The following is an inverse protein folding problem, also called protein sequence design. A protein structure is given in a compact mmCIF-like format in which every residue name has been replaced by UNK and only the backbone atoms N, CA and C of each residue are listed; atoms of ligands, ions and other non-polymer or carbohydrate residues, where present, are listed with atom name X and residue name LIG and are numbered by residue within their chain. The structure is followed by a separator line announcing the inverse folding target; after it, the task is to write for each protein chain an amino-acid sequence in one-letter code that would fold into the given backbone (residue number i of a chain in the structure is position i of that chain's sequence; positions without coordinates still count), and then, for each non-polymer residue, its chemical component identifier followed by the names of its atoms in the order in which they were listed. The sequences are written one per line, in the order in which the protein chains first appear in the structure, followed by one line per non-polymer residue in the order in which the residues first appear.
data_IF_171086505137
#
_entry.id   IF_171086505137
#
_cell.length_a   1.000
_cell.length_b   1.000
_cell.length_c   1.000
_cell.angle_alpha   90.00
_cell.angle_beta   90.00
_cell.angle_gamma   90.00
#
_symmetry.space_group_name_H-M   'P 1'
#
loop_
_entity.id
_entity.type
_entity.pdbx_description
1 polymer ?
#
# COMPACT_ATOMS: atom_id res chain seq x y z
N UNK A 1 -19.17 -14.33 -18.76
CA UNK A 1 -19.30 -13.01 -17.87
C UNK A 1 -18.57 -13.52 -16.59
N UNK A 2 -17.62 -12.54 -16.03
CA UNK A 2 -16.80 -12.84 -15.01
C UNK A 2 -18.00 -12.67 -13.70
N UNK A 3 -18.27 -13.46 -12.85
CA UNK A 3 -19.08 -13.27 -11.34
C UNK A 3 -18.13 -12.46 -10.49
N UNK A 4 -18.33 -11.55 -9.71
CA UNK A 4 -17.83 -10.79 -8.73
C UNK A 4 -18.66 -10.90 -7.59
N UNK A 5 -18.00 -11.00 -6.23
CA UNK A 5 -18.74 -10.36 -5.30
C UNK A 5 -19.39 -9.46 -5.17
N UNK A 6 -20.48 -9.52 -4.42
CA UNK A 6 -21.05 -8.06 -4.46
C UNK A 6 -20.38 -6.85 -3.78
N UNK A 7 -20.12 -7.19 -2.62
CA UNK A 7 -19.00 -5.83 -1.90
C UNK A 7 -18.22 -5.68 -2.83
N UNK A 8 -17.59 -6.32 -3.60
CA UNK A 8 -15.94 -6.12 -4.08
C UNK A 8 -16.59 -4.85 -5.35
N UNK A 9 -17.99 -5.88 -5.99
CA UNK A 9 -18.57 -4.98 -7.26
C UNK A 9 -18.96 -2.99 -6.66
N UNK A 10 -19.47 -3.16 -5.47
CA UNK A 10 -20.06 -2.05 -5.04
C UNK A 10 -18.43 -1.15 -4.54
N UNK A 11 -17.63 -1.79 -4.29
CA UNK A 11 -16.25 -0.79 -4.02
C UNK A 11 -15.02 -0.58 -5.24
N UNK A 12 -15.91 -1.25 -6.21
CA UNK A 12 -15.49 -0.62 -7.77
C UNK A 12 -16.37 -0.06 -8.50
N UNK A 13 -17.21 0.27 -7.86
CA UNK A 13 -18.08 1.60 -8.10
C UNK A 13 -17.95 2.72 -7.51
N UNK A 14 -16.63 2.80 -6.74
CA UNK A 14 -16.86 4.17 -5.93
C UNK A 14 -17.77 4.80 -4.56
N UNK A 15 -18.52 3.44 -4.68
CA UNK A 15 -19.65 3.78 -3.34
C UNK A 15 -19.24 3.68 -2.04
N UNK A 16 -18.31 2.20 -1.33
CA UNK A 16 -18.03 2.28 -0.74
C UNK A 16 -16.12 1.61 -0.46
N UNK A 17 -16.18 1.37 1.23
CA UNK A 17 -14.91 0.11 1.47
C UNK A 17 -15.78 -0.96 0.87
N UNK A 18 -15.11 -2.45 0.48
CA UNK A 18 -16.03 -3.64 1.02
C UNK A 18 -16.49 -3.76 1.98
N UNK A 19 -15.78 -3.87 3.43
CA UNK A 19 -16.57 -3.58 4.43
C UNK A 19 -17.69 -2.87 4.98
N UNK A 20 -17.52 -1.19 4.11
CA UNK A 20 -18.54 -1.01 4.39
C UNK A 20 -20.00 -1.46 3.39
N UNK A 21 -19.15 -1.67 2.09
CA UNK A 21 -20.26 -1.98 1.45
C UNK A 21 -21.24 -3.29 2.03
N UNK A 22 -20.39 -4.06 2.72
CA UNK A 22 -21.10 -5.19 3.59
C UNK A 22 -21.99 -5.13 4.52
N UNK A 23 -21.77 -3.96 5.34
CA UNK A 23 -22.50 -3.14 6.31
C UNK A 23 -23.99 -2.53 5.35
N UNK A 24 -23.74 -2.06 4.02
CA UNK A 24 -25.19 -1.54 3.23
C UNK A 24 -25.30 -2.36 3.12
N UNK A 25 -25.36 -3.62 2.48
CA UNK A 25 -25.84 -4.87 1.93
C UNK A 25 -26.89 -5.64 3.39
N UNK A 26 -26.14 -5.84 4.34
CA UNK A 26 -26.81 -5.95 5.94
C UNK A 26 -27.81 -4.86 6.08
N UNK A 27 -27.85 -3.91 5.98
CA UNK A 27 -28.79 -2.65 6.21
C UNK A 27 -29.67 -2.60 5.45
N UNK A 28 -30.01 -3.49 4.57
CA UNK A 28 -31.24 -4.10 2.92
C UNK A 28 -31.44 -2.73 2.32
N UNK A 29 -30.11 -2.16 2.11
CA UNK A 29 -29.80 -0.43 0.97
C UNK A 29 -29.47 -0.77 -0.02
N UNK A 30 -29.12 -2.21 -0.36
CA UNK A 30 -29.33 -3.16 -1.70
C UNK A 30 -29.35 -3.63 -2.41
N UNK A 31 -30.16 -3.48 -3.69
CA UNK A 31 -30.66 -4.36 -4.70
C UNK A 31 -30.06 -4.89 -5.52
N UNK A 32 -30.22 -5.72 -6.47
CA UNK A 32 -29.85 -6.84 -7.30
C UNK A 32 -30.99 -7.14 -7.91
N UNK A 33 -31.38 -6.13 -9.52
CA UNK A 33 -32.45 -6.69 -10.11
C UNK A 33 -33.51 -6.28 -9.73
N UNK A 34 -33.66 -5.54 -8.66
CA UNK A 34 -35.43 -5.17 -8.26
C UNK A 34 -35.28 -5.48 -6.93
N UNK A 35 -34.52 -6.94 -6.26
CA UNK A 35 -34.43 -7.59 -5.34
C UNK A 35 -33.83 -7.56 -4.16
N UNK A 36 -33.95 -6.91 -3.28
CA UNK A 36 -33.02 -6.34 -1.78
C UNK A 36 -32.20 -7.71 -1.29
N UNK A 37 -31.23 -7.09 -1.24
CA UNK A 37 -30.21 -8.40 -1.47
C UNK A 37 -29.61 -7.70 0.31
N UNK A 38 -29.88 -9.04 1.39
CA UNK A 38 -28.71 -9.13 2.66
C UNK A 38 -27.90 -10.19 3.31
N UNK A 39 -28.19 -11.22 2.48
CA UNK A 39 -26.36 -12.29 2.44
C UNK A 39 -25.51 -11.74 2.26
N UNK A 40 -24.69 -12.34 2.43
CA UNK A 40 -23.02 -12.27 2.38
C UNK A 40 -22.64 -13.08 1.51
N UNK A 41 -21.62 -12.88 0.33
CA UNK A 41 -21.71 -14.07 -0.50
C UNK A 41 -22.05 -13.94 -2.27
N UNK A 42 -23.07 -12.78 -2.33
CA UNK A 42 -23.69 -13.27 -3.72
C UNK A 42 -22.76 -12.29 -4.20
N UNK A 43 -22.77 -12.88 -5.67
CA UNK A 43 -21.84 -12.74 -6.61
C UNK A 43 -23.29 -11.85 -7.84
N UNK A 44 -22.31 -10.76 -8.41
CA UNK A 44 -23.09 -10.32 -9.78
C UNK A 44 -22.48 -10.34 -10.83
N UNK A 45 -22.47 -9.65 -12.16
CA UNK A 45 -22.03 -9.62 -13.05
C UNK A 45 -22.67 -8.42 -13.56
N UNK A 46 -21.49 -7.68 -14.77
CA UNK A 46 -21.65 -6.21 -15.51
C UNK A 46 -22.91 -5.89 -16.14
N UNK A 47 -23.82 -7.40 -16.15
CA UNK A 47 -25.19 -7.40 -16.81
C UNK A 47 -26.88 -7.30 -15.90
N UNK A 48 -25.79 -7.15 -14.27
CA UNK A 48 -26.73 -7.32 -13.31
C UNK A 48 -26.89 -5.98 -12.86
N UNK A 49 -28.33 -5.21 -12.93
CA UNK A 49 -28.61 -3.69 -12.29
C UNK A 49 -28.55 -3.76 -10.66
N UNK A 50 -27.88 -3.36 -10.13
CA UNK A 50 -27.36 -3.22 -8.62
C UNK A 50 -27.28 -1.81 -8.37
N UNK A 51 -28.55 -1.56 -7.35
CA UNK A 51 -28.76 -0.21 -7.06
C UNK A 51 -28.23 -0.48 -5.27
N UNK A 52 -27.57 1.00 -5.17
CA UNK A 52 -27.18 0.72 -3.54
C UNK A 52 -28.36 2.44 -2.99
N UNK A 53 -29.06 2.54 -2.51
CA UNK A 53 -29.86 3.81 -1.96
C UNK A 53 -31.12 3.75 -2.99
N UNK A 54 -31.19 3.12 -3.59
CA UNK A 54 -32.05 3.41 -5.23
C UNK A 54 -31.37 3.94 -6.08
N UNK A 55 -30.14 4.49 -6.02
CA UNK A 55 -29.18 4.83 -7.26
C UNK A 55 -28.51 3.32 -7.84
N UNK A 56 -28.95 3.02 -9.24
CA UNK A 56 -27.88 2.51 -10.00
C UNK A 56 -26.68 2.45 -10.01
N UNK A 57 -25.85 1.99 -9.99
CA UNK A 57 -24.17 1.71 -9.96
C UNK A 57 -23.49 1.18 -10.64
N UNK A 58 -22.56 1.78 -11.53
CA UNK A 58 -21.54 0.82 -12.54
C UNK A 58 -20.13 1.10 -11.98
N UNK A 59 -19.55 0.01 -12.73
CA UNK A 59 -17.64 -0.04 -12.09
C UNK A 59 -17.21 1.45 -12.57
N UNK A 60 -16.25 2.30 -12.17
CA UNK A 60 -16.03 3.35 -12.56
C UNK A 60 -14.48 2.59 -14.31
N UNK A 61 -15.12 3.19 -14.63
CA UNK A 61 -13.82 2.65 -16.13
C UNK A 61 -12.28 3.40 -15.89
N UNK A 62 -12.50 4.38 -15.32
CA UNK A 62 -10.90 4.78 -15.40
C UNK A 62 -10.08 4.28 -14.27
N UNK A 63 -9.28 3.94 -14.52
CA UNK A 63 -8.09 3.45 -13.34
C UNK A 63 -7.11 3.85 -13.49
N UNK A 64 -6.99 5.06 -11.89
CA UNK A 64 -5.96 5.44 -11.54
C UNK A 64 -5.10 4.90 -10.78
N UNK A 65 -3.87 5.30 -11.24
CA UNK A 65 -2.58 5.10 -10.12
C UNK A 65 -1.60 6.11 -10.06
N UNK A 66 -1.10 6.31 -8.77
CA UNK A 66 -1.00 7.67 -8.47
C UNK A 66 0.54 7.04 -7.83
N UNK A 67 1.46 7.81 -7.73
CA UNK A 67 2.91 7.67 -7.17
C UNK A 67 2.97 9.16 -6.34
N UNK A 68 2.87 8.72 -4.72
CA UNK A 68 2.97 9.87 -3.58
C UNK A 68 4.02 9.83 -3.45
N UNK A 69 4.87 10.92 -3.33
CA UNK A 69 5.97 10.89 -2.24
C UNK A 69 5.38 11.67 -0.66
N UNK A 70 5.06 10.43 0.32
CA UNK A 70 4.59 10.76 1.47
C UNK A 70 5.56 11.52 2.12
N UNK A 71 5.18 12.51 3.09
CA UNK A 71 5.81 13.53 3.79
C UNK A 71 6.13 12.67 5.58
N UNK A 72 6.47 12.76 6.45
CA UNK A 72 6.32 12.30 7.68
C UNK A 72 4.87 13.06 8.11
N UNK A 73 4.44 12.87 9.62
CA UNK A 73 3.27 13.42 10.03
C UNK A 73 1.80 13.16 9.05
N UNK A 74 1.75 12.07 8.06
CA UNK A 74 0.50 11.64 7.42
C UNK A 74 0.02 10.26 8.08
N UNK A 75 -0.99 9.73 8.21
CA UNK A 75 -1.55 8.31 8.14
C UNK A 75 -1.86 7.81 7.34
N UNK A 76 -1.03 6.55 7.23
CA UNK A 76 -1.76 6.11 5.50
C UNK A 76 -3.09 5.25 5.51
N UNK A 77 -4.13 5.64 5.37
CA UNK A 77 -5.77 5.56 5.40
C UNK A 77 -6.18 6.25 4.80
N UNK A 78 -7.82 5.95 4.02
CA UNK A 78 -8.76 6.58 3.69
C UNK A 78 -9.44 8.03 4.79
N UNK A 79 -9.75 7.28 6.14
CA UNK A 79 -10.16 7.97 7.25
C UNK A 79 -9.48 7.71 8.15
N UNK A 80 -8.81 8.62 8.77
CA UNK A 80 -8.52 8.71 10.19
C UNK A 80 -9.99 8.85 11.16
N UNK A 81 -9.71 8.08 12.22
CA UNK A 81 -10.48 8.14 13.61
C UNK A 81 -10.29 8.99 14.61
N UNK A 82 -8.85 9.65 14.80
CA UNK A 82 -8.22 10.70 15.72
C UNK A 82 -8.35 12.20 14.57
N UNK A 83 -9.06 12.61 14.08
CA UNK A 83 -8.20 14.03 13.12
C UNK A 83 -7.23 13.96 12.45
N UNK A 84 -6.51 12.74 12.39
CA UNK A 84 -4.88 13.57 12.02
C UNK A 84 -4.84 13.16 10.31
N UNK A 85 -4.00 14.42 9.57
CA UNK A 85 -3.62 14.40 8.44
C UNK A 85 -3.36 13.02 7.99
N UNK A 86 -4.48 12.76 6.71
CA UNK A 86 -3.94 11.50 5.58
C UNK A 86 -3.55 12.01 4.67
N UNK A 87 -3.07 10.69 4.06
CA UNK A 87 -2.63 10.76 2.54
C UNK A 87 -2.92 11.23 2.05
N UNK A 88 -4.83 11.06 1.70
CA UNK A 88 -5.69 11.34 0.78
C UNK A 88 -5.37 12.66 0.49
N UNK A 89 -5.43 13.78 1.94
CA UNK A 89 -5.54 15.39 1.93
C UNK A 89 -4.41 15.91 0.64
N UNK A 90 -3.08 15.01 0.90
CA UNK A 90 -2.26 15.09 -0.17
C UNK A 90 -2.60 15.27 -1.67
N UNK A 91 -3.33 14.74 -1.71
CA UNK A 91 -4.21 14.33 -3.59
C UNK A 91 -4.82 15.78 -3.84
N UNK A 92 -4.98 16.80 -3.86
CA UNK A 92 -5.18 17.87 -4.52
C UNK A 92 -6.01 17.79 -5.92
N UNK A 93 -7.16 17.79 -6.01
CA UNK A 93 -6.95 17.91 -7.67
C UNK A 93 -7.49 16.55 -8.48
N UNK A 94 -7.38 15.30 -7.75
CA UNK A 94 -7.96 13.82 -8.00
C UNK A 94 -9.35 13.82 -7.50
N UNK A 95 -10.24 13.29 -8.59
CA UNK A 95 -11.64 13.33 -8.51
C UNK A 95 -11.69 11.87 -7.83
N UNK A 96 -11.11 10.98 -8.72
CA UNK A 96 -11.52 9.49 -8.49
C UNK A 96 -11.42 8.86 -7.04
N UNK A 97 -12.00 7.93 -6.29
CA UNK A 97 -11.43 7.46 -5.15
C UNK A 97 -10.51 6.94 -5.02
N UNK A 98 -9.67 7.33 -4.64
CA UNK A 98 -8.34 6.09 -4.52
C UNK A 98 -8.21 5.54 -2.92
N UNK A 99 -7.53 4.89 -3.07
CA UNK A 99 -6.88 4.04 -2.10
C UNK A 99 -5.34 3.68 -1.58
N UNK A 100 -4.24 4.12 -0.77
CA UNK A 100 -3.52 3.42 -0.67
C UNK A 100 -2.99 1.96 -1.01
N UNK A 101 -1.81 1.88 -1.70
CA UNK A 101 -1.59 0.62 -2.18
C UNK A 101 0.09 -0.21 -0.77
N UNK A 102 -0.68 -0.60 0.40
CA UNK A 102 -0.08 -1.25 1.44
C UNK A 102 0.16 0.47 2.24
N UNK A 103 0.48 0.01 2.95
CA UNK A 103 1.02 1.71 4.11
C UNK A 103 2.62 1.77 4.57
N UNK A 104 2.75 3.25 4.95
CA UNK A 104 3.72 3.53 5.61
C UNK A 104 3.71 4.27 6.60
N UNK A 105 4.34 4.10 7.84
CA UNK A 105 4.11 4.19 8.93
C UNK A 105 4.35 5.94 9.19
N UNK A 106 3.77 6.76 10.41
CA UNK A 106 3.54 7.90 10.39
C UNK A 106 4.50 8.54 9.59
N UNK A 107 5.81 8.60 10.65
CA UNK A 107 7.32 9.02 10.42
C UNK A 107 7.96 8.45 9.22
N UNK A 108 7.36 7.75 8.71
CA UNK A 108 8.42 7.22 7.30
C UNK A 108 7.63 7.70 6.19
N UNK A 109 8.76 8.08 5.50
CA UNK A 109 8.49 9.14 3.72
C UNK A 109 8.63 7.81 2.60
N UNK A 110 8.31 9.18 1.55
CA UNK A 110 8.57 7.86 0.64
C UNK A 110 7.71 7.78 -0.64
N UNK A 111 8.53 6.84 -1.30
CA UNK A 111 7.15 5.99 -2.33
C UNK A 111 6.12 5.51 -1.83
N UNK A 112 4.62 6.31 -2.08
CA UNK A 112 3.24 5.29 -1.63
C UNK A 112 2.47 5.47 -3.14
N UNK A 113 2.13 4.20 -3.66
CA UNK A 113 1.39 3.94 -4.44
C UNK A 113 -0.19 3.94 -4.24
N UNK A 114 -0.82 5.29 -5.05
CA UNK A 114 -2.67 4.98 -4.71
C UNK A 114 -3.63 4.75 -5.72
N UNK A 115 -4.52 3.95 -5.46
CA UNK A 115 -5.12 3.01 -6.78
C UNK A 115 -6.92 3.37 -6.54
N UNK A 116 -7.82 3.30 -7.02
CA UNK A 116 -8.79 2.34 -7.32
C UNK A 116 -8.91 1.27 -8.05
N UNK A 117 -7.82 0.56 -8.67
CA UNK A 117 -7.52 -0.47 -8.82
C UNK A 117 -7.28 -1.69 -7.71
N UNK A 118 -8.53 -2.34 -7.45
CA UNK A 118 -8.02 -3.29 -5.85
C UNK A 118 -7.63 -4.59 -6.51
N UNK A 119 -7.22 -4.92 -7.99
CA UNK A 119 -6.67 -6.00 -8.13
C UNK A 119 -5.61 -5.55 -8.20
N UNK A 120 -5.24 -4.30 -8.99
CA UNK A 120 -3.29 -3.78 -9.00
C UNK A 120 -2.87 -4.14 -7.13
N UNK A 121 -3.99 -3.62 -6.44
CA UNK A 121 -3.49 -3.28 -5.24
C UNK A 121 -2.61 -4.69 -4.34
N UNK A 122 -3.92 -5.51 -4.95
CA UNK A 122 -3.57 -7.26 -4.44
C UNK A 122 -2.79 -7.76 -4.77
N UNK A 123 -2.18 -7.40 -5.72
CA UNK A 123 -1.17 -8.12 -6.62
C UNK A 123 0.24 -7.01 -5.88
N UNK A 124 0.49 -5.87 -5.65
CA UNK A 124 1.50 -5.31 -5.18
C UNK A 124 1.55 -5.38 -3.62
N UNK A 125 0.48 -5.70 -3.31
CA UNK A 125 0.62 -5.84 -1.30
C UNK A 125 0.73 -7.41 -0.82
N UNK A 126 0.36 -8.61 -1.75
CA UNK A 126 0.00 -9.91 -1.39
C UNK A 126 1.27 -10.04 -1.39
N UNK A 127 1.79 -10.94 0.02
CA UNK A 127 3.14 -11.51 0.22
C UNK A 127 3.52 -12.05 -0.85
N UNK A 128 2.83 -13.60 -1.46
CA UNK A 128 2.75 -14.22 -2.15
C UNK A 128 3.50 -13.86 -3.42
N UNK A 129 3.23 -12.88 -4.09
CA UNK A 129 4.05 -12.00 -5.56
C UNK A 129 5.32 -11.31 -4.60
N UNK A 130 5.62 -11.53 -3.80
CA UNK A 130 6.72 -11.08 -3.41
C UNK A 130 7.64 -9.92 -3.77
N UNK A 131 7.07 -8.73 -4.11
CA UNK A 131 7.22 -7.96 -5.05
C UNK A 131 7.92 -6.73 -3.51
N UNK A 132 9.74 -6.91 -4.54
CA UNK A 132 10.13 -6.15 -3.80
C UNK A 132 10.36 -4.88 -3.41
N UNK A 133 10.76 -4.30 -2.30
CA UNK A 133 10.59 -2.80 -2.10
C UNK A 133 12.08 -2.36 -1.07
N UNK A 134 12.48 -1.14 -1.79
CA UNK A 134 13.66 -0.40 -1.66
C UNK A 134 13.39 0.65 -0.65
N UNK A 135 14.16 0.56 0.47
CA UNK A 135 14.39 1.77 1.74
C UNK A 135 15.66 2.48 1.91
N UNK A 136 15.56 3.45 2.15
CA UNK A 136 16.80 4.21 2.36
C UNK A 136 16.49 4.71 3.87
N UNK A 137 17.64 4.00 4.21
CA UNK A 137 17.28 4.09 6.33
C UNK A 137 18.71 4.72 6.90
N UNK A 138 18.53 5.16 7.56
CA UNK A 138 19.84 6.25 8.13
C UNK A 138 19.43 5.41 9.76
N UNK A 139 20.61 4.65 10.34
CA UNK A 139 20.56 4.06 11.10
C UNK A 139 21.51 3.89 11.94
N UNK A 140 21.62 4.23 13.18
CA UNK A 140 22.37 4.43 14.36
C UNK A 140 23.97 3.57 14.30
N UNK A 141 25.08 3.73 14.34
CA UNK A 141 26.05 2.98 14.13
C UNK A 141 26.54 2.43 12.99
N UNK A 142 27.35 1.53 12.67
CA UNK A 142 27.45 0.78 11.34
C UNK A 142 27.84 0.11 11.54
N UNK A 143 27.02 -1.03 11.09
CA UNK A 143 26.93 -2.63 11.11
C UNK A 143 28.38 -3.02 10.43
N UNK A 144 28.41 -4.07 11.21
CA UNK A 144 29.62 -5.25 10.92
C UNK A 144 29.25 -5.90 9.79
N UNK A 145 30.31 -6.75 9.25
CA UNK A 145 29.93 -7.63 7.82
C UNK A 145 28.96 -8.98 9.07
N UNK A 146 29.69 -8.94 9.79
CA UNK A 146 28.84 -10.61 10.39
C UNK A 146 27.34 -10.12 10.53
N UNK A 147 26.99 -8.78 11.39
CA UNK A 147 25.60 -7.86 11.46
C UNK A 147 25.06 -8.26 10.42
N UNK A 148 24.92 -7.80 9.22
CA UNK A 148 24.93 -7.60 7.66
C UNK A 148 24.65 -9.18 7.29
N UNK A 149 25.69 -9.97 7.32
CA UNK A 149 25.47 -11.27 6.61
C UNK A 149 24.25 -11.70 7.74
N UNK A 150 23.88 -11.64 8.91
CA UNK A 150 22.96 -12.03 10.12
C UNK A 150 21.45 -11.20 9.28
N UNK A 151 21.40 -10.20 8.96
CA UNK A 151 20.57 -9.44 8.60
C UNK A 151 19.79 -10.24 7.62
N UNK A 152 20.76 -10.41 6.39
CA UNK A 152 20.31 -10.62 4.88
C UNK A 152 19.54 -12.25 4.89
N UNK A 153 20.37 -13.14 5.78
CA UNK A 153 19.76 -14.42 6.21
C UNK A 153 18.46 -14.36 6.59
N UNK A 154 18.44 -13.70 7.40
CA UNK A 154 16.62 -13.59 8.30
C UNK A 154 16.92 -13.05 9.28
N UNK A 155 16.09 -12.36 10.28
CA UNK A 155 16.37 -12.42 11.74
C UNK A 155 15.28 -12.89 12.29
N UNK A 156 15.13 -13.16 13.72
CA UNK A 156 13.78 -14.02 14.56
C UNK A 156 13.50 -12.45 15.25
N UNK A 157 11.92 -11.76 14.89
CA UNK A 157 11.65 -10.71 14.88
C UNK A 157 10.02 -11.05 15.63
N UNK A 158 10.05 -10.67 17.18
CA UNK A 158 8.92 -11.12 18.13
C UNK A 158 8.33 -12.91 17.40
N UNK A 159 7.42 -13.48 16.88
CA UNK A 159 6.91 -14.51 16.93
C UNK A 159 7.05 -14.85 15.62
N UNK A 160 8.04 -14.20 14.35
CA UNK A 160 8.38 -14.90 13.69
C UNK A 160 9.60 -15.11 13.03
N UNK A 161 10.40 -15.37 11.67
CA UNK A 161 11.17 -15.37 11.27
C UNK A 161 11.31 -14.33 9.52
N UNK A 162 12.25 -13.14 9.17
CA UNK A 162 12.15 -12.52 8.68
C UNK A 162 12.62 -13.30 6.99
N UNK A 163 12.12 -13.08 5.84
CA UNK A 163 12.70 -13.66 4.96
C UNK A 163 14.15 -13.08 4.58
N UNK A 164 14.46 -13.54 3.70
CA UNK A 164 16.16 -12.69 3.26
C UNK A 164 15.72 -11.42 2.50
N UNK A 165 16.78 -10.43 2.95
CA UNK A 165 16.80 -9.11 2.68
C UNK A 165 18.12 -8.82 2.07
N UNK A 166 17.80 -7.43 1.31
CA UNK A 166 19.28 -6.87 1.07
C UNK A 166 19.99 -5.74 1.40
N UNK A 167 21.05 -6.15 2.07
CA UNK A 167 21.60 -4.82 2.92
C UNK A 167 23.21 -4.19 1.99
N UNK A 168 23.04 -2.46 2.00
CA UNK A 168 24.02 -2.26 1.47
C UNK A 168 23.87 -0.72 1.55
N UNK A 169 25.64 -0.47 2.51
CA UNK A 169 25.87 0.79 3.35
C UNK A 169 25.79 1.74 1.74
N UNK A 170 25.38 2.58 2.02
CA UNK A 170 25.61 3.66 0.95
C UNK A 170 26.21 5.07 1.31
N UNK A 171 26.43 5.20 2.39
CA UNK A 171 27.31 6.49 2.92
C UNK A 171 27.63 5.99 4.36
N UNK A 172 28.18 6.42 4.88
CA UNK A 172 28.44 6.56 6.63
C UNK A 172 29.40 7.48 7.15
N UNK A 173 28.90 8.04 8.17
CA UNK A 173 30.43 8.80 9.30
C UNK A 173 30.47 8.34 10.07
N UNK A 174 31.07 9.06 10.92
CA UNK A 174 31.76 8.12 12.57
C UNK A 174 30.22 7.46 13.46
N UNK A 175 29.32 8.17 13.59
CA UNK A 175 28.33 7.89 14.51
C UNK A 175 27.17 7.17 13.84
N UNK A 176 26.65 7.20 12.35
CA UNK A 176 25.45 6.66 11.71
C UNK A 176 25.79 6.21 10.10
N UNK A 177 25.30 5.41 9.81
CA UNK A 177 25.40 5.05 8.34
C UNK A 177 23.93 5.33 7.64
N UNK A 178 23.93 5.81 6.16
CA UNK A 178 22.83 4.92 5.66
C UNK A 178 22.76 3.92 4.87
N UNK A 179 21.96 3.30 5.13
CA UNK A 179 22.03 1.92 4.25
C UNK A 179 20.82 1.68 3.09
N UNK A 180 20.55 1.27 1.84
CA UNK A 180 19.98 0.65 1.29
C UNK A 180 19.19 -0.35 1.84
N UNK A 181 18.22 -1.06 2.03
CA UNK A 181 17.81 -2.13 2.31
C UNK A 181 16.44 -2.73 1.59
N UNK A 182 16.54 -3.74 1.26
CA UNK A 182 15.26 -4.73 -0.06
C UNK A 182 14.84 -5.68 0.73
N UNK A 183 13.93 -5.55 1.19
CA UNK A 183 12.85 -6.38 1.64
C UNK A 183 11.08 -6.40 0.67
N UNK A 184 11.22 -7.88 0.39
CA UNK A 184 9.58 -8.68 0.02
C UNK A 184 8.66 -8.27 0.23
N UNK A 185 8.86 -8.97 1.69
CA UNK A 185 7.16 -8.89 2.76
C UNK A 185 7.28 -7.48 2.88
N UNK A 186 5.98 -7.44 4.07
CA UNK A 186 5.42 -5.88 4.68
C UNK A 186 5.24 -6.07 5.85
N UNK A 187 5.57 -6.64 6.87
CA UNK A 187 5.01 -6.48 8.49
C UNK A 187 5.04 -5.44 9.18
N UNK A 188 4.33 -5.43 9.91
CA UNK A 188 4.78 -4.01 10.92
C UNK A 188 5.80 -3.48 11.15
N UNK A 189 6.42 -2.32 11.04
CA UNK A 189 7.85 -1.77 10.78
C UNK A 189 8.91 -2.69 10.73
N UNK A 190 8.73 -3.52 9.72
CA UNK A 190 9.79 -4.77 9.74
C UNK A 190 11.14 -4.19 9.51
N UNK A 191 11.14 -3.15 8.67
CA UNK A 191 12.88 -2.79 8.54
C UNK A 191 13.37 -2.02 9.82
N UNK A 192 12.40 -1.23 10.98
CA UNK A 192 12.72 -0.97 12.05
C UNK A 192 13.18 -1.48 13.21
N UNK A 193 12.68 -2.68 13.14
CA UNK A 193 12.28 -3.98 13.97
C UNK A 193 13.91 -5.02 13.63
N UNK A 194 14.30 -5.17 12.45
CA UNK A 194 15.40 -5.87 11.87
C UNK A 194 16.78 -5.60 11.92
N UNK A 195 16.32 -3.61 11.80
CA UNK A 195 17.75 -3.04 11.99
C UNK A 195 18.47 -2.88 13.99
N UNK A 196 17.06 -2.57 14.73
CA UNK A 196 17.01 -2.82 15.88
C UNK A 196 17.13 -4.20 16.96
N UNK A 197 17.18 -5.88 16.03
CA UNK A 197 17.91 -6.78 16.54
C UNK A 197 19.04 -6.83 16.05
N UNK A 198 19.61 -6.18 15.15
CA UNK A 198 21.01 -6.09 15.30
C UNK A 198 21.93 -4.79 15.88
N UNK A 199 21.06 -4.02 16.53
CA UNK A 199 21.94 -3.36 17.40
C UNK A 199 21.43 -1.98 16.71
N UNK A 200 21.29 -1.69 15.72
CA UNK A 200 21.50 -0.38 15.09
C UNK A 200 20.00 0.13 14.98
N UNK A 201 19.50 1.04 15.76
CA UNK A 201 17.82 1.47 15.44
C UNK A 201 17.98 2.44 14.46
N UNK A 202 16.74 2.39 13.48
CA UNK A 202 16.50 3.31 12.46
C UNK A 202 16.06 4.61 12.92
N UNK A 203 17.05 5.77 12.63
CA UNK A 203 16.52 7.60 13.04
C UNK A 203 15.58 7.94 12.01
N UNK A 204 15.71 7.62 10.45
CA UNK A 204 15.19 8.08 9.62
C UNK A 204 14.86 6.73 8.24
N UNK A 205 13.66 6.74 7.63
CA UNK A 205 12.75 5.40 6.72
C UNK A 205 12.63 6.37 5.29
N UNK A 206 13.06 6.27 4.26
CA UNK A 206 12.83 7.01 3.59
C UNK A 206 12.09 5.20 2.33
N UNK A 207 11.20 4.86 1.70
CA UNK A 207 11.13 4.04 0.71
C UNK A 207 11.17 4.75 -0.79
N UNK A 208 12.18 4.43 -1.32
CA UNK A 208 12.61 4.93 -2.61
C UNK A 208 12.52 3.89 -3.79
N UNK A 209 11.64 2.99 -3.87
CA UNK A 209 11.47 1.77 -4.83
C UNK A 209 10.61 0.93 -4.50
N UNK A 210 9.92 0.23 -5.43
CA UNK A 210 8.71 -0.70 -5.38
C UNK A 210 9.03 -1.26 -6.96
N UNK A 211 9.41 -2.75 -6.87
CA UNK A 211 9.58 -3.41 -7.71
C UNK A 211 10.62 -2.41 -8.83
N UNK A 212 10.76 -1.92 -9.53
CA UNK A 212 11.48 -0.93 -10.59
C UNK A 212 10.86 0.09 -10.73
N UNK A 213 10.20 0.83 -10.50
CA UNK A 213 9.19 1.95 -9.54
C UNK A 213 10.23 2.52 -8.86
N UNK A 214 10.64 3.72 -9.46
CA UNK A 214 11.61 4.57 -8.28
C UNK A 214 10.80 5.83 -7.85
N UNK A 215 11.12 6.45 -6.84
CA UNK A 215 10.33 7.88 -6.41
C UNK A 215 11.27 9.05 -6.86
N UNK A 216 12.04 8.84 -7.77
CA UNK A 216 13.00 10.04 -8.54
C UNK A 216 13.31 11.18 -7.75
N UNK A 217 12.86 12.36 -8.62
CA UNK A 217 13.17 13.45 -7.93
C UNK A 217 12.16 14.15 -7.79
N UNK A 218 10.58 13.27 -7.34
CA UNK A 218 9.70 13.85 -6.89
C UNK A 218 9.95 14.47 -5.46
N UNK A 219 9.01 15.90 -4.94
CA UNK A 219 9.19 16.44 -3.67
C UNK A 219 8.35 15.78 -3.09
N UNK A 220 8.73 15.84 -1.41
CA UNK A 220 7.85 15.25 -0.21
C UNK A 220 6.47 15.76 -0.05
N UNK A 221 5.59 15.35 -0.14
CA UNK A 221 4.43 15.78 -0.73
C UNK A 221 3.44 16.00 -1.83
N UNK A 222 4.52 16.00 -2.70
CA UNK A 222 4.13 16.19 -3.73
C UNK A 222 3.44 14.54 -4.54
N UNK A 223 2.61 14.40 -5.71
CA UNK A 223 2.21 12.95 -6.50
C UNK A 223 2.16 13.51 -7.94
N UNK A 224 2.17 12.21 -9.10
CA UNK A 224 1.90 12.12 -10.19
C UNK A 224 1.02 11.01 -10.39
N UNK A 225 0.67 10.75 -11.74
CA UNK A 225 0.36 9.84 -12.44
C UNK A 225 1.30 9.25 -12.31
N UNK A 226 1.36 7.72 -12.86
CA UNK A 226 2.12 6.48 -12.82
C UNK A 226 1.78 6.45 -14.72
N UNK A 227 3.16 6.67 -15.15
CA UNK A 227 3.05 6.32 -16.75
C UNK A 227 2.24 4.82 -17.39
N UNK A 228 1.77 4.36 -18.24
CA UNK A 228 1.12 3.26 -18.57
C UNK A 228 2.33 2.10 -18.37
N UNK A 229 3.92 2.28 -18.92
CA UNK A 229 4.90 1.81 -18.87
C UNK A 229 5.33 1.76 -17.41
N UNK A 230 4.92 2.58 -16.60
CA UNK A 230 5.72 2.15 -14.95
C UNK A 230 4.76 0.95 -14.58
N UNK A 231 3.12 1.56 -14.79
CA UNK A 231 1.53 0.40 -14.46
C UNK A 231 1.95 -0.85 -14.92
N UNK A 232 2.58 -0.84 -16.05
CA UNK A 232 2.58 -2.36 -16.83
C UNK A 232 4.06 -3.27 -16.47
N UNK A 233 5.27 -2.62 -16.09
CA UNK A 233 6.56 -2.82 -15.54
C UNK A 233 5.96 -3.58 -13.48
N UNK A 234 5.02 -2.80 -13.13
CA UNK A 234 4.68 -3.97 -11.91
C UNK A 234 3.26 -4.45 -12.28
N UNK A 235 2.40 -4.62 -13.00
CA UNK A 235 1.82 -5.57 -13.44
C UNK A 235 2.79 -6.98 -14.00
N UNK A 236 3.94 -6.71 -14.67
CA UNK A 236 4.83 -7.90 -14.84
C UNK A 236 5.47 -8.89 -13.83
N UNK A 237 5.46 -8.16 -12.31
CA UNK A 237 5.87 -8.33 -11.40
C UNK A 237 5.84 -10.19 -11.10
#
# INVERSE_FOLDING_TARGET
MELVRLQKYIADCGVASRRKAEELIKQARVKVNGTVVTEMGIKVSDADLVEVDGKIIKPENKKVYILLNKPPGYVTTVKDQFGRPTVIDLLKGVKERVFPVGRLDYETTGLLILTNDGDFAYRMTHPKHKVEKTYLATIAGIPTGEEISRFEKGLRIEDYITAPAKFKIVAKNKQNCVAEITIHEGRNRQVRKMCEAIGHPVLSLKRISIGKLSIGNLAEGDWRELTQDEVKSLLSL
#
